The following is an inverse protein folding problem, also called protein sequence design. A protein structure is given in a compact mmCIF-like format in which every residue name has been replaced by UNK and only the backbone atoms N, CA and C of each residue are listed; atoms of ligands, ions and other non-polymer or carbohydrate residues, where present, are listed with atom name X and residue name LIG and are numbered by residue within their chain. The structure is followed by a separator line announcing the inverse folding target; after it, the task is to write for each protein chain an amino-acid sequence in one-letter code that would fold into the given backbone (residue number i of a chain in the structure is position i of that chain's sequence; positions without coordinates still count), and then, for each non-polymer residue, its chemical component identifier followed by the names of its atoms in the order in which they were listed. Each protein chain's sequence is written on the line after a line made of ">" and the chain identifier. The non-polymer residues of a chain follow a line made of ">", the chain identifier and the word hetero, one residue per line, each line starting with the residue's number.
data_IF_089757858607
#
_entry.id   IF_089757858607
#
_cell.length_a   1.000
_cell.length_b   1.000
_cell.length_c   1.000
_cell.angle_alpha   90.00
_cell.angle_beta   90.00
_cell.angle_gamma   90.00
#
_symmetry.space_group_name_H-M   'P 1'
#
loop_
_entity.id
_entity.type
_entity.pdbx_description
1 polymer ?
#
# COMPACT_ATOMS: atom_id res chain seq x y z
N UNK A 1 -7.36 -2.84 18.46
CA UNK A 1 -7.25 -3.79 18.29
C UNK A 1 -5.57 -3.72 17.73
N UNK A 2 -4.44 -3.82 18.14
CA UNK A 2 -2.75 -3.18 17.95
C UNK A 2 -2.44 -4.48 16.94
N UNK A 3 -2.57 -4.30 16.19
CA UNK A 3 -1.79 -4.64 14.91
C UNK A 3 -1.26 -3.83 14.19
N UNK A 4 -0.26 -3.35 15.52
CA UNK A 4 1.16 -2.54 15.66
C UNK A 4 2.19 -3.72 15.07
N UNK A 5 3.22 -2.93 13.71
CA UNK A 5 3.72 -3.80 13.56
C UNK A 5 5.08 -4.38 14.58
N UNK A 6 5.07 -3.76 15.73
CA UNK A 6 5.62 -4.40 17.01
C UNK A 6 4.66 -3.69 18.28
N UNK A 7 4.28 -4.40 19.17
CA UNK A 7 3.54 -4.32 20.39
C UNK A 7 4.98 -3.35 21.41
N UNK A 8 4.14 -2.09 22.19
CA UNK A 8 5.18 -1.39 22.37
C UNK A 8 5.55 -1.75 23.88
N UNK A 9 5.51 -3.14 23.98
CA UNK A 9 5.91 -3.53 25.72
C UNK A 9 7.13 -4.19 25.18
N UNK A 10 8.21 -3.92 24.86
CA UNK A 10 9.06 -4.34 24.76
C UNK A 10 9.90 -4.92 26.02
N UNK A 11 9.60 -5.73 27.00
CA UNK A 11 9.85 -5.38 28.15
C UNK A 11 11.61 -6.67 28.38
N UNK A 12 11.42 -7.38 27.58
CA UNK A 12 12.40 -8.26 27.24
C UNK A 12 12.64 -8.94 25.61
N UNK A 13 14.34 -8.76 25.19
CA UNK A 13 15.00 -8.90 24.02
C UNK A 13 13.86 -10.07 23.54
N UNK A 14 13.93 -11.20 24.31
CA UNK A 14 13.20 -12.59 23.91
C UNK A 14 11.81 -12.89 23.76
N UNK A 15 11.34 -11.73 24.09
CA UNK A 15 10.05 -11.68 24.30
C UNK A 15 9.18 -11.12 22.56
N UNK A 16 10.01 -10.21 22.39
CA UNK A 16 9.65 -9.53 20.63
C UNK A 16 9.25 -10.40 19.54
N UNK A 17 7.97 -10.10 19.98
CA UNK A 17 7.08 -10.57 18.34
C UNK A 17 7.28 -10.07 17.20
N UNK A 18 8.30 -10.35 16.27
CA UNK A 18 8.87 -10.11 15.63
C UNK A 18 7.64 -9.59 14.08
N UNK A 19 7.70 -8.49 13.49
CA UNK A 19 6.18 -8.60 12.35
C UNK A 19 6.52 -9.66 11.61
N UNK A 20 5.43 -9.67 10.97
CA UNK A 20 5.18 -11.00 9.70
C UNK A 20 5.85 -12.88 10.37
N UNK A 21 6.91 -12.80 11.33
CA UNK A 21 6.98 -13.84 12.13
C UNK A 21 6.03 -14.80 12.37
N UNK A 22 6.36 -15.95 12.68
CA UNK A 22 5.39 -17.14 12.58
C UNK A 22 4.54 -17.15 13.83
N UNK A 23 4.96 -16.42 14.56
CA UNK A 23 4.60 -16.10 16.06
C UNK A 23 3.34 -14.28 15.66
N UNK A 24 3.83 -13.56 15.04
CA UNK A 24 3.28 -12.72 14.66
C UNK A 24 1.94 -12.94 13.75
N UNK A 25 2.03 -13.61 13.03
CA UNK A 25 1.10 -14.41 12.01
C UNK A 25 -0.07 -15.68 12.62
N UNK A 26 0.28 -16.02 13.81
CA UNK A 26 -0.53 -16.69 14.29
C UNK A 26 -1.59 -16.34 15.07
N UNK A 27 -0.56 -14.88 16.23
CA UNK A 27 -1.40 -13.97 16.77
C UNK A 27 -2.42 -13.02 16.19
N UNK A 28 -2.10 -12.39 14.60
CA UNK A 28 -3.22 -11.57 14.01
C UNK A 28 -4.05 -12.48 13.54
N UNK A 29 -3.91 -13.95 13.00
CA UNK A 29 -4.80 -15.29 12.36
C UNK A 29 -6.03 -15.47 13.37
N UNK A 30 -5.42 -15.52 14.54
CA UNK A 30 -6.07 -15.65 16.41
C UNK A 30 -6.82 -14.54 16.41
N UNK A 31 -6.75 -13.27 15.93
CA UNK A 31 -7.29 -12.05 16.51
C UNK A 31 -8.48 -12.11 15.95
N UNK A 32 -8.28 -12.09 14.41
CA UNK A 32 -8.97 -12.11 13.36
C UNK A 32 -9.99 -13.04 13.34
N UNK A 33 -9.98 -14.05 13.78
CA UNK A 33 -11.34 -15.34 13.59
C UNK A 33 -11.67 -15.02 14.70
N UNK A 34 -11.32 -14.78 16.08
CA UNK A 34 -12.16 -14.35 17.52
C UNK A 34 -12.45 -12.54 17.79
N UNK A 35 -12.66 -11.94 16.44
CA UNK A 35 -13.24 -10.59 16.34
C UNK A 35 -14.59 -11.21 16.80
N UNK A 36 -15.08 -10.45 17.87
CA UNK A 36 -16.71 -10.45 17.89
C UNK A 36 -17.37 -9.15 17.09
N UNK A 37 -17.42 -10.40 15.35
CA UNK A 37 -18.14 -9.80 14.28
C UNK A 37 -19.97 -9.13 14.59
N UNK A 38 -20.13 -9.59 15.81
CA UNK A 38 -21.31 -8.81 16.12
C UNK A 38 -21.60 -7.21 16.89
N UNK A 39 -20.41 -7.14 17.17
CA UNK A 39 -20.16 -5.77 17.77
C UNK A 39 -19.78 -4.82 16.35
N UNK A 40 -19.42 -5.74 15.35
CA UNK A 40 -18.80 -4.47 14.20
C UNK A 40 -19.64 -3.82 13.17
N UNK A 41 -19.50 -2.76 12.54
CA UNK A 41 -20.60 -2.59 11.58
C UNK A 41 -20.22 -2.94 10.26
N UNK A 42 -21.05 -2.98 9.44
CA UNK A 42 -20.89 -3.38 7.92
C UNK A 42 -19.78 -3.11 7.23
N UNK A 43 -19.14 -2.15 7.56
CA UNK A 43 -17.66 -1.75 6.91
C UNK A 43 -16.87 -2.24 7.45
N UNK A 44 -16.63 -2.22 9.07
CA UNK A 44 -15.60 -3.18 9.78
C UNK A 44 -15.64 -4.39 9.53
N UNK A 45 -16.94 -4.95 9.33
CA UNK A 45 -16.55 -6.71 8.70
C UNK A 45 -16.56 -7.05 7.72
N UNK A 46 -16.83 -5.96 6.30
CA UNK A 46 -16.02 -5.93 5.01
C UNK A 46 -14.70 -5.67 5.23
N UNK A 47 -13.89 -4.70 6.13
CA UNK A 47 -12.73 -4.51 6.17
C UNK A 47 -12.26 -6.07 6.71
N UNK A 48 -12.39 -6.41 8.05
CA UNK A 48 -11.97 -7.72 8.49
C UNK A 48 -11.85 -8.57 7.77
N UNK A 49 -13.18 -8.90 6.46
CA UNK A 49 -13.09 -10.23 5.81
C UNK A 49 -12.34 -9.98 4.79
N UNK A 50 -11.33 -8.44 4.32
CA UNK A 50 -10.17 -8.36 3.67
C UNK A 50 -9.01 -8.51 4.17
N UNK A 51 -8.82 -7.96 5.55
CA UNK A 51 -7.50 -8.49 6.08
C UNK A 51 -7.59 -9.85 6.41
N UNK A 52 -8.73 -10.82 6.58
CA UNK A 52 -8.30 -12.05 6.68
C UNK A 52 -8.18 -13.00 5.11
N UNK A 53 -8.51 -12.01 4.25
CA UNK A 53 -8.01 -12.74 2.97
C UNK A 53 -6.46 -12.37 2.55
N UNK A 54 -5.86 -11.13 3.56
CA UNK A 54 -4.52 -10.83 2.90
C UNK A 54 -3.59 -12.01 3.62
N UNK A 55 -4.08 -12.75 4.33
CA UNK A 55 -3.11 -13.82 5.47
C UNK A 55 -3.01 -14.61 4.25
N UNK A 56 -3.80 -15.02 2.76
CA UNK A 56 -3.25 -16.04 2.21
C UNK A 56 -2.28 -15.66 0.78
N UNK A 57 -1.64 -14.02 1.05
CA UNK A 57 -1.12 -13.63 -0.32
C UNK A 57 0.66 -13.72 0.05
N UNK A 58 1.06 -13.78 -1.11
CA UNK A 58 2.48 -13.66 -0.93
C UNK A 58 3.20 -12.29 0.00
N UNK A 59 2.65 -11.06 0.62
CA UNK A 59 3.08 -10.51 1.25
C UNK A 59 3.57 -10.80 2.96
N UNK A 60 3.26 -11.92 3.35
CA UNK A 60 3.27 -12.66 4.57
C UNK A 60 4.84 -13.02 4.70
N UNK A 61 5.45 -12.89 3.23
CA UNK A 61 6.87 -13.21 2.99
C UNK A 61 7.96 -12.16 3.37
N UNK A 62 7.59 -11.22 3.08
CA UNK A 62 8.54 -9.69 3.17
C UNK A 62 8.22 -9.44 4.69
N UNK A 63 9.40 -10.12 5.68
CA UNK A 63 8.48 -9.30 6.89
C UNK A 63 8.89 -7.98 7.35
N UNK A 64 9.49 -6.74 6.61
CA UNK A 64 9.31 -5.49 6.49
C UNK A 64 8.46 -5.05 5.59
N UNK A 65 7.63 -4.82 5.81
CA UNK A 65 6.58 -3.65 4.85
C UNK A 65 7.33 -2.22 4.88
N UNK A 66 7.26 -1.87 3.39
CA UNK A 66 8.04 -0.42 2.81
C UNK A 66 7.05 0.22 3.56
N UNK A 67 6.23 0.56 3.44
CA UNK A 67 4.98 1.52 3.91
C UNK A 67 5.61 2.07 5.64
N UNK A 68 6.49 1.36 6.09
CA UNK A 68 6.83 1.99 7.97
C UNK A 68 8.01 1.30 7.90
N UNK A 69 8.50 2.81 9.10
CA UNK A 69 10.04 1.95 9.31
C UNK A 69 9.83 1.26 10.91
N UNK A 70 10.30 0.19 10.91
CA UNK A 70 10.05 -0.67 11.98
C UNK A 70 11.08 -0.48 13.27
N UNK A 71 12.48 0.39 12.40
CA UNK A 71 13.37 0.32 13.07
C UNK A 71 13.48 1.35 14.31
N UNK A 72 12.07 2.85 14.05
CA UNK A 72 12.19 3.52 14.56
C UNK A 72 11.52 3.13 15.99
N UNK A 73 10.53 2.15 16.37
CA UNK A 73 9.80 1.29 17.43
C UNK A 73 10.75 0.47 17.85
N UNK A 74 12.51 -0.11 17.50
CA UNK A 74 12.94 -0.93 18.05
C UNK A 74 14.06 -0.02 18.48
N UNK A 75 14.41 1.27 18.39
CA UNK A 75 14.99 2.05 18.86
C UNK A 75 15.56 2.11 20.33
N UNK A 76 15.19 1.17 21.30
CA UNK A 76 15.49 0.96 23.03
C UNK A 76 16.43 -0.17 22.99
N UNK A 77 16.67 -0.54 22.37
CA UNK A 77 17.17 -1.93 22.93
C UNK A 77 18.15 -2.51 21.32
N UNK A 78 19.60 -2.04 21.52
CA UNK A 78 20.55 -2.88 20.46
C UNK A 78 20.38 -4.10 20.02
N UNK A 79 20.52 -4.80 21.07
CA UNK A 79 20.43 -6.32 20.72
C UNK A 79 18.89 -7.10 19.54
N UNK A 80 17.98 -5.96 19.98
CA UNK A 80 16.43 -5.94 19.17
C UNK A 80 16.63 -5.72 18.28
N UNK A 81 17.47 -4.87 17.34
CA UNK A 81 17.93 -4.51 16.18
C UNK A 81 18.85 -5.58 15.41
N UNK A 82 19.75 -5.86 15.76
CA UNK A 82 20.34 -7.54 15.57
C UNK A 82 19.35 -8.46 15.08
N UNK A 83 18.67 -9.07 15.96
CA UNK A 83 17.87 -9.68 15.88
C UNK A 83 16.90 -9.67 15.20
N UNK A 84 16.08 -8.55 14.91
CA UNK A 84 15.20 -7.94 13.76
C UNK A 84 15.76 -8.12 12.45
N UNK A 85 17.28 -7.21 12.00
CA UNK A 85 17.71 -8.14 11.28
C UNK A 85 18.46 -9.22 10.46
N UNK A 86 18.84 -9.63 11.32
CA UNK A 86 18.77 -11.20 11.24
C UNK A 86 17.98 -12.04 10.52
N UNK A 87 16.84 -11.96 11.11
CA UNK A 87 15.35 -12.25 11.06
C UNK A 87 14.48 -11.89 9.38
N UNK A 88 14.87 -10.39 9.21
CA UNK A 88 13.95 -10.18 8.04
C UNK A 88 15.39 -10.58 6.93
N UNK A 89 16.96 -10.83 6.48
CA UNK A 89 17.88 -11.54 6.26
C UNK A 89 17.14 -12.56 5.77
N UNK A 90 16.89 -13.32 6.44
CA UNK A 90 16.92 -15.31 6.33
C UNK A 90 15.48 -14.81 5.82
N UNK A 91 14.29 -14.52 6.02
CA UNK A 91 12.56 -14.39 5.24
C UNK A 91 13.19 -13.71 3.82
N UNK A 92 13.84 -12.54 3.56
CA UNK A 92 13.95 -12.34 2.13
C UNK A 92 14.68 -13.19 1.66
N UNK A 93 15.73 -14.71 2.41
CA UNK A 93 16.08 -15.05 1.67
C UNK A 93 15.43 -16.19 0.92
N UNK A 94 14.40 -16.90 2.00
CA UNK A 94 13.57 -18.06 1.95
C UNK A 94 12.40 -17.43 0.98
N UNK A 95 11.91 -15.89 0.74
CA UNK A 95 10.88 -15.39 -0.26
C UNK A 95 11.63 -15.72 -1.26
N UNK A 96 12.77 -15.50 -1.71
CA UNK A 96 13.68 -15.65 -2.97
C UNK A 96 13.25 -16.83 -3.35
N UNK A 97 13.34 -18.44 -3.00
CA UNK A 97 13.34 -19.30 -3.65
C UNK A 97 11.82 -19.94 -3.76
N UNK A 98 11.02 -18.79 -3.83
CA UNK A 98 9.48 -18.73 -4.05
C UNK A 98 8.94 -17.71 -4.81
N UNK A 99 10.20 -17.12 -5.55
CA UNK A 99 10.35 -16.19 -6.55
C UNK A 99 9.51 -14.95 -6.22
N UNK A 100 9.77 -14.41 -4.62
CA UNK A 100 8.49 -13.59 -3.80
C UNK A 100 9.71 -12.94 -3.00
N UNK A 101 9.95 -11.40 -4.15
CA UNK A 101 11.08 -10.68 -4.44
C UNK A 101 10.05 -8.97 -4.32
N UNK A 102 11.10 -8.29 -3.71
CA UNK A 102 10.80 -6.54 -3.14
C UNK A 102 11.13 -5.69 -4.55
N UNK A 103 10.48 -4.99 -4.90
CA UNK A 103 10.41 -4.07 -5.98
C UNK A 103 11.82 -3.06 -5.84
N UNK A 104 12.38 -2.23 -6.69
CA UNK A 104 13.29 -1.64 -6.63
C UNK A 104 12.69 -0.56 -5.17
N UNK A 105 11.09 0.01 -5.81
CA UNK A 105 10.71 0.97 -4.92
C UNK A 105 10.98 0.53 -3.61
N UNK A 106 10.50 -0.75 -3.17
CA UNK A 106 10.55 -1.62 -2.05
C UNK A 106 11.93 -1.62 -1.24
N UNK A 107 12.63 -2.36 -2.32
CA UNK A 107 14.07 -2.55 -1.43
C UNK A 107 14.82 -0.88 -1.39
N UNK A 108 14.88 0.11 -2.20
CA UNK A 108 15.31 1.15 -1.82
C UNK A 108 14.88 2.34 -0.81
N UNK A 109 13.42 1.86 -0.21
CA UNK A 109 12.73 3.10 0.50
C UNK A 109 13.25 2.08 2.05
N UNK A 110 13.31 0.64 2.29
CA UNK A 110 14.21 -0.03 3.19
C UNK A 110 15.58 0.25 3.19
N UNK A 111 15.89 0.30 2.51
CA UNK A 111 17.57 1.13 2.33
C UNK A 111 17.98 2.38 3.22
N UNK A 112 16.77 3.10 2.83
CA UNK A 112 16.66 4.42 3.03
C UNK A 112 16.76 4.39 5.06
N UNK A 113 15.41 3.61 5.05
CA UNK A 113 15.22 3.20 6.35
C UNK A 113 16.49 2.75 7.61
N UNK A 114 17.52 2.11 7.03
CA UNK A 114 18.62 1.62 7.48
C UNK A 114 20.08 2.61 7.48
N UNK A 115 20.21 3.36 6.47
CA UNK A 115 20.78 4.81 6.58
C UNK A 115 20.87 5.68 7.81
N UNK A 116 19.43 5.41 8.21
CA UNK A 116 19.12 6.00 9.67
C UNK A 116 19.24 5.26 10.67
N UNK A 117 20.13 4.06 10.74
CA UNK A 117 19.98 3.11 11.56
C UNK A 117 21.05 2.74 12.35
N UNK A 118 21.56 2.20 13.60
CA UNK A 118 22.64 2.20 13.94
C UNK A 118 23.46 0.66 13.39
N UNK A 119 24.57 0.99 13.71
CA UNK A 119 25.75 -0.06 13.04
C UNK A 119 25.22 -2.03 13.64
N UNK A 120 24.41 -1.83 14.31
CA UNK A 120 23.72 -3.63 14.14
C UNK A 120 22.61 -3.91 13.13
N UNK A 121 22.65 -2.96 12.61
CA UNK A 121 21.88 -3.01 10.98
C UNK A 121 22.52 -3.67 9.82
N UNK A 122 24.20 -3.47 9.63
CA UNK A 122 25.06 -3.76 9.39
C UNK A 122 24.62 -4.63 7.90
N UNK A 123 24.60 -6.68 8.55
CA UNK A 123 24.04 -7.26 7.53
C UNK A 123 22.93 -7.07 7.01
N UNK A 124 21.97 -6.61 7.57
CA UNK A 124 20.78 -6.52 6.69
C UNK A 124 21.30 -5.45 5.79
N UNK A 125 21.90 -4.12 6.03
CA UNK A 125 22.50 -2.88 4.81
C UNK A 125 23.35 -3.93 3.61
N UNK A 126 24.24 -4.79 4.19
CA UNK A 126 25.33 -5.43 3.27
C UNK A 126 24.24 -6.02 2.03
N UNK A 127 22.87 -6.84 2.76
CA UNK A 127 21.99 -8.08 2.05
C UNK A 127 21.51 -7.11 1.28
N UNK A 128 21.07 -6.15 1.44
CA UNK A 128 19.94 -5.47 0.63
C UNK A 128 20.76 -4.24 -0.65
N UNK A 129 22.05 -4.34 -0.58
CA UNK A 129 23.08 -3.53 -1.01
C UNK A 129 23.10 -4.43 -2.23
N UNK A 130 23.10 -5.47 -2.31
CA UNK A 130 23.32 -7.00 -3.14
C UNK A 130 22.21 -7.55 -3.71
N UNK A 131 20.71 -7.27 -2.97
CA UNK A 131 19.94 -7.75 -2.94
C UNK A 131 19.30 -7.02 -4.76
N UNK A 132 18.73 -8.35 -6.09
CA UNK A 132 18.42 -7.86 -7.17
C UNK A 132 16.99 -8.01 -6.66
N UNK A 133 16.07 -7.23 -7.09
CA UNK A 133 14.58 -6.39 -6.75
C UNK A 133 13.89 -7.42 -7.90
N UNK A 134 12.82 -7.99 -8.10
CA UNK A 134 11.90 -7.73 -9.07
C UNK A 134 11.55 -6.71 -10.11
N UNK A 135 11.99 -7.55 -11.63
CA UNK A 135 11.84 -6.57 -12.75
C UNK A 135 11.09 -5.17 -13.35
N UNK A 136 10.17 -5.41 -12.64
CA UNK A 136 8.93 -4.85 -12.36
C UNK A 136 8.18 -4.42 -11.28
N UNK A 137 7.45 -3.30 -10.95
CA UNK A 137 7.25 -2.74 -9.60
C UNK A 137 6.13 -3.17 -9.53
N UNK A 138 4.93 -3.88 -10.30
CA UNK A 138 3.65 -4.30 -9.46
C UNK A 138 3.68 -5.56 -9.01
N UNK A 139 2.60 -5.96 -8.60
CA UNK A 139 2.16 -6.83 -7.52
C UNK A 139 2.16 -8.00 -8.85
N UNK A 140 1.64 -8.49 -9.98
CA UNK A 140 1.49 -9.47 -11.00
C UNK A 140 3.23 -10.01 -11.18
N UNK A 141 3.85 -9.89 -10.79
CA UNK A 141 5.48 -11.09 -10.64
C UNK A 141 5.37 -11.27 -9.59
N UNK A 142 4.57 -11.52 -8.38
CA UNK A 142 4.36 -12.20 -7.22
C UNK A 142 3.62 -13.68 -7.87
N UNK A 143 3.80 -14.53 -7.45
CA UNK A 143 2.85 -15.72 -7.53
C UNK A 143 1.75 -15.59 -6.91
N UNK A 144 0.41 -15.52 -7.73
CA UNK A 144 -0.95 -14.66 -7.73
C UNK A 144 -1.07 -13.23 -7.33
N UNK A 145 -0.24 -12.82 -8.26
CA UNK A 145 -0.24 -11.68 -7.49
C UNK A 145 -1.21 -10.65 -8.29
N UNK A 146 -1.87 -11.08 -9.48
CA UNK A 146 -2.91 -11.00 -10.23
C UNK A 146 -4.24 -10.94 -9.21
N UNK A 147 -4.45 -11.65 -8.88
CA UNK A 147 -5.16 -12.11 -7.84
C UNK A 147 -5.28 -11.49 -6.58
N UNK A 148 -3.97 -11.45 -5.91
CA UNK A 148 -4.31 -10.32 -4.77
C UNK A 148 -4.74 -8.74 -5.21
N UNK A 149 -3.66 -8.14 -6.47
CA UNK A 149 -4.22 -6.90 -6.62
C UNK A 149 -5.80 -6.66 -7.32
N UNK A 150 -6.55 -8.06 -7.75
CA UNK A 150 -7.90 -7.69 -8.09
C UNK A 150 -8.49 -8.02 -6.50
N UNK A 151 -8.25 -8.55 -5.56
CA UNK A 151 -8.61 -8.53 -3.82
C UNK A 151 -8.53 -7.22 -3.77
N UNK A 152 -6.96 -6.29 -3.70
CA UNK A 152 -7.25 -5.13 -2.74
C UNK A 152 -7.65 -4.10 -3.70
N UNK A 153 -8.31 -4.43 -5.42
CA UNK A 153 -8.87 -3.37 -6.05
C UNK A 153 -10.40 -3.87 -5.25
N UNK A 154 -10.96 -4.77 -5.57
CA UNK A 154 -12.45 -5.02 -5.02
C UNK A 154 -12.75 -4.60 -3.92
N UNK A 155 -11.89 -4.88 -2.56
CA UNK A 155 -12.29 -3.86 -1.28
C UNK A 155 -12.02 -2.61 -1.48
N UNK A 156 -11.16 -1.90 -1.89
CA UNK A 156 -10.87 -0.14 -2.22
C UNK A 156 -12.13 0.27 -2.74
N UNK A 157 -12.05 -0.58 -4.06
CA UNK A 157 -13.47 -0.02 -4.66
C UNK A 157 -14.87 -0.08 -4.01
N UNK A 158 -14.68 -1.69 -3.47
CA UNK A 158 -16.13 -1.67 -2.79
C UNK A 158 -17.17 -2.43 -3.72
N UNK A 159 -16.74 -2.60 -5.31
CA UNK A 159 -17.60 -3.27 -6.28
C UNK A 159 -15.92 -4.59 -7.06
N UNK A 160 -17.13 -5.86 -6.95
CA UNK A 160 -16.21 -6.90 -7.09
C UNK A 160 -16.71 -6.99 -9.31
N UNK A 161 -15.51 -6.06 -9.71
CA UNK A 161 -15.14 -6.19 -11.17
C UNK A 161 -14.33 -6.52 -12.10
N UNK A 162 -13.86 -7.21 -13.07
CA UNK A 162 -12.18 -7.47 -13.31
C UNK A 162 -11.30 -6.00 -13.43
N UNK A 163 -10.27 -6.05 -12.99
CA UNK A 163 -9.46 -4.80 -13.41
C UNK A 163 -9.51 -4.49 -14.78
N UNK A 164 -9.90 -5.05 -15.71
CA UNK A 164 -9.59 -4.42 -17.25
C UNK A 164 -11.36 -3.91 -17.22
N UNK A 165 -12.17 -4.26 -16.99
CA UNK A 165 -13.64 -3.70 -16.75
C UNK A 165 -13.20 -2.70 -16.19
N UNK A 166 -12.80 -2.30 -14.87
CA UNK A 166 -12.56 -1.51 -14.08
C UNK A 166 -11.87 0.05 -14.88
N UNK A 167 -10.73 -0.32 -15.34
CA UNK A 167 -9.80 0.44 -16.61
C UNK A 167 -10.41 0.97 -17.40
N UNK A 168 -10.96 -0.09 -18.45
CA UNK A 168 -12.50 0.46 -18.99
C UNK A 168 -13.31 1.63 -19.14
N UNK A 169 -14.02 1.74 -18.01
CA UNK A 169 -14.29 2.72 -17.57
C UNK A 169 -13.69 3.90 -17.24
N UNK A 170 -12.35 3.80 -16.41
CA UNK A 170 -11.56 4.99 -16.18
C UNK A 170 -11.26 5.73 -17.47
N UNK A 171 -10.70 4.91 -17.96
CA UNK A 171 -10.33 5.07 -19.69
C UNK A 171 -11.41 6.18 -20.69
N UNK A 172 -12.51 5.45 -20.29
CA UNK A 172 -13.83 6.14 -21.19
C UNK A 172 -14.30 7.73 -20.63
N UNK A 173 -14.00 7.77 -18.91
CA UNK A 173 -14.37 8.68 -18.35
C UNK A 173 -12.93 9.97 -18.52
N UNK A 174 -12.04 9.53 -18.41
CA UNK A 174 -10.93 10.04 -18.85
C UNK A 174 -10.77 11.17 -20.07
N UNK A 175 -11.62 10.32 -21.31
CA UNK A 175 -11.85 10.92 -22.78
C UNK A 175 -12.70 11.72 -22.27
N UNK A 176 -13.54 11.73 -21.85
CA UNK A 176 -14.69 12.79 -21.75
C UNK A 176 -14.53 14.14 -21.52
N UNK A 177 -13.40 13.86 -20.27
CA UNK A 177 -13.11 15.11 -19.68
C UNK A 177 -12.08 15.66 -20.63
N UNK A 178 -12.67 17.77 -21.15
CA UNK A 178 -11.64 18.09 -21.71
C UNK A 178 -10.81 18.32 -21.75
N UNK A 179 -10.33 19.58 -22.29
CA UNK A 179 -8.92 19.92 -22.11
C UNK A 179 -7.71 19.48 -20.43
N UNK A 180 -6.89 19.82 -21.04
CA UNK A 180 -5.76 19.06 -19.71
C UNK A 180 -5.70 20.53 -18.95
N UNK A 181 -6.71 20.65 -17.45
CA UNK A 181 -6.07 21.47 -16.82
C UNK A 181 -4.32 22.17 -16.29
N UNK A 182 -4.20 23.35 -15.47
CA UNK A 182 -2.89 23.22 -14.78
C UNK A 182 -3.45 22.75 -13.42
N UNK A 183 -2.80 21.32 -12.23
CA UNK A 183 -3.30 21.32 -11.37
C UNK A 183 -2.69 21.75 -10.60
N UNK A 184 -3.14 22.74 -9.80
CA UNK A 184 -2.52 23.46 -8.52
C UNK A 184 -3.03 22.65 -7.51
N UNK A 185 -2.47 21.50 -6.93
CA UNK A 185 -2.17 20.78 -6.13
C UNK A 185 -1.46 20.87 -4.92
N UNK A 186 -1.30 21.37 -4.10
CA UNK A 186 -0.17 20.64 -2.85
C UNK A 186 -0.24 19.32 -2.84
N UNK A 187 1.32 18.70 -3.48
CA UNK A 187 1.23 17.38 -3.46
C UNK A 187 1.49 17.10 -1.83
N UNK A 188 0.56 16.31 -1.33
CA UNK A 188 0.79 15.75 0.23
C UNK A 188 1.77 14.98 0.53
N UNK A 189 2.66 15.30 1.86
CA UNK A 189 4.02 15.24 1.41
C UNK A 189 4.17 13.31 1.97
N UNK A 190 3.17 12.89 2.19
CA UNK A 190 3.14 11.46 2.07
C UNK A 190 3.04 10.51 1.16
N UNK A 191 3.49 9.44 0.67
CA UNK A 191 3.31 8.78 -0.45
C UNK A 191 2.18 8.24 -0.74
N UNK A 192 1.47 8.09 0.26
CA UNK A 192 -0.29 7.82 0.78
C UNK A 192 -1.20 8.46 0.35
N UNK A 193 -1.74 8.87 -1.00
CA UNK A 193 -2.13 9.55 -1.53
C UNK A 193 -3.45 9.71 -0.92
N UNK A 194 -4.05 8.34 -0.99
CA UNK A 194 -5.05 8.40 -0.81
C UNK A 194 -5.77 8.81 0.58
N UNK A 195 -5.17 8.04 1.80
CA UNK A 195 -5.02 8.65 3.15
C UNK A 195 -4.83 10.31 3.38
N UNK A 196 -3.93 10.49 2.59
CA UNK A 196 -3.71 12.18 2.82
C UNK A 196 -4.96 12.91 2.51
N UNK A 197 -5.51 12.84 0.93
CA UNK A 197 -6.59 13.22 0.77
C UNK A 197 -7.58 13.35 1.18
N UNK A 198 -7.82 11.59 2.25
CA UNK A 198 -8.98 11.53 2.95
C UNK A 198 -8.80 12.67 4.04
N UNK A 199 -7.88 12.71 4.67
CA UNK A 199 -6.97 13.38 6.05
C UNK A 199 -7.24 15.05 5.99
N UNK A 200 -7.57 15.27 4.63
CA UNK A 200 -7.52 16.98 4.43
C UNK A 200 -9.32 17.55 4.06
N UNK A 201 -9.52 15.98 3.85
CA UNK A 201 -10.80 16.68 3.06
C UNK A 201 -12.39 16.17 4.35
N UNK A 202 -12.06 15.14 4.38
CA UNK A 202 -13.32 13.88 4.89
C UNK A 202 -13.28 13.82 6.50
N UNK A 203 -14.30 13.74 7.54
CA UNK A 203 -14.37 13.13 8.69
C UNK A 203 -13.95 11.64 8.70
N UNK A 204 -12.79 11.15 9.44
CA UNK A 204 -12.41 9.89 9.63
C UNK A 204 -13.22 8.84 9.86
N UNK A 205 -13.11 7.91 9.35
CA UNK A 205 -13.88 6.10 9.83
C UNK A 205 -12.61 5.55 10.44
N UNK A 206 -13.21 5.06 11.84
CA UNK A 206 -11.92 4.12 12.52
C UNK A 206 -11.82 2.67 11.38
N UNK A 207 -10.53 2.43 11.23
CA UNK A 207 -10.59 1.40 10.86
C UNK A 207 -9.68 0.13 11.80
N UNK A 208 -9.57 -0.76 10.96
CA UNK A 208 -8.65 -2.11 11.58
C UNK A 208 -7.53 -2.17 10.66
N UNK A 209 -7.21 -1.84 9.37
CA UNK A 209 -6.22 -1.96 8.25
C UNK A 209 -4.55 -0.46 9.28
N UNK A 210 -3.89 -1.34 9.41
CA UNK A 210 -2.71 -0.56 9.81
C UNK A 210 -1.91 0.37 8.61
N UNK A 211 -1.52 -0.28 7.79
CA UNK A 211 -1.19 0.33 6.58
C UNK A 211 -1.91 1.66 6.47
N UNK A 212 -3.20 1.95 6.26
CA UNK A 212 -4.47 2.84 5.84
C UNK A 212 -3.86 3.93 7.00
N UNK A 213 -3.33 3.61 7.97
CA UNK A 213 -2.57 3.96 9.54
C UNK A 213 -4.47 3.75 10.70
N UNK A 214 -4.96 2.59 10.03
CA UNK A 214 -6.46 2.44 11.41
C UNK A 214 -7.60 3.40 10.53
N UNK A 215 -7.34 4.15 9.22
CA UNK A 215 -8.51 4.86 8.78
C UNK A 215 -9.25 3.55 7.90
N UNK A 216 -10.25 3.48 8.12
CA UNK A 216 -11.28 2.79 6.49
C UNK A 216 -11.42 3.52 5.26
N UNK A 217 -10.27 3.83 4.37
CA UNK A 217 -10.72 4.45 3.26
C UNK A 217 -12.33 4.33 2.87
N UNK A 218 -12.56 3.35 2.29
CA UNK A 218 -13.72 3.22 1.64
C UNK A 218 -14.83 3.89 1.87
N UNK A 219 -15.17 3.59 3.46
CA UNK A 219 -16.00 3.71 4.57
C UNK A 219 -15.87 5.15 4.62
N UNK A 220 -15.03 5.86 5.15
CA UNK A 220 -14.32 7.41 5.04
C UNK A 220 -14.78 8.60 3.58
N UNK A 221 -14.57 7.55 2.62
CA UNK A 221 -14.84 8.34 1.19
C UNK A 221 -16.50 8.20 1.11
N UNK A 222 -16.91 7.03 1.14
CA UNK A 222 -18.16 7.26 0.86
C UNK A 222 -19.28 8.25 2.08
N UNK A 223 -18.54 8.32 2.91
CA UNK A 223 -19.83 9.13 3.79
C UNK A 223 -19.55 10.35 3.59
N UNK A 224 -18.40 10.67 3.03
CA UNK A 224 -17.32 12.03 2.89
C UNK A 224 -18.51 12.80 1.99
N UNK A 225 -18.97 14.11 1.88
CA UNK A 225 -19.63 15.14 1.30
C UNK A 225 -18.62 16.59 0.97
N UNK A 226 -17.82 15.67 -0.43
CA UNK A 226 -16.59 16.36 -1.14
C UNK A 226 -17.04 16.93 -2.12
N UNK A 227 -17.48 17.98 -2.68
CA UNK A 227 -17.53 18.51 -4.10
C UNK A 227 -16.56 18.74 -4.60
N UNK A 228 -15.67 18.32 -6.17
CA UNK A 228 -14.31 18.38 -6.23
C UNK A 228 -14.40 19.15 -7.42
N UNK A 229 -13.46 19.87 -8.25
CA UNK A 229 -13.30 20.39 -9.45
C UNK A 229 -12.63 19.54 -10.31
N UNK A 230 -12.81 19.48 -11.78
CA UNK A 230 -12.96 18.41 -13.23
C UNK A 230 -11.40 18.47 -12.33
N UNK A 231 -10.45 19.15 -12.48
CA UNK A 231 -8.91 18.51 -12.50
C UNK A 231 -8.53 17.49 -11.15
N UNK A 232 -9.37 17.80 -9.87
CA UNK A 232 -8.93 16.51 -8.91
C UNK A 232 -9.33 15.16 -9.82
N UNK A 233 -10.63 15.26 -10.00
CA UNK A 233 -11.35 13.89 -10.57
C UNK A 233 -10.75 13.81 -12.13
N UNK A 234 -9.80 14.21 -12.69
CA UNK A 234 -9.11 13.73 -13.88
C UNK A 234 -7.78 13.07 -13.10
N UNK A 235 -6.96 13.69 -12.31
CA UNK A 235 -5.66 13.04 -11.13
C UNK A 235 -6.26 11.81 -10.76
N UNK A 236 -7.56 11.39 -10.08
CA UNK A 236 -8.08 10.62 -9.57
C UNK A 236 -7.93 9.15 -10.22
N UNK A 237 -8.91 9.41 -11.46
CA UNK A 237 -8.90 8.90 -12.52
C UNK A 237 -7.51 8.40 -13.25
N UNK A 238 -6.39 9.31 -13.51
CA UNK A 238 -5.16 9.22 -13.96
C UNK A 238 -4.32 7.85 -12.88
N UNK A 239 -4.38 8.34 -11.23
CA UNK A 239 -3.57 7.66 -10.54
C UNK A 239 -4.13 6.16 -10.69
N UNK A 240 -5.80 5.87 -10.45
CA UNK A 240 -6.35 4.73 -10.92
C UNK A 240 -6.05 4.07 -12.14
N UNK A 241 -5.58 4.25 -13.07
CA UNK A 241 -5.21 3.69 -14.38
C UNK A 241 -3.71 3.52 -14.83
N UNK A 242 -2.93 4.17 -13.54
CA UNK A 242 -1.35 3.86 -13.48
C UNK A 242 -1.13 2.55 -12.30
N UNK A 243 -2.24 2.78 -11.47
CA UNK A 243 -1.98 1.99 -10.69
C UNK A 243 -2.84 0.40 -11.21
N UNK A 244 -3.58 0.40 -11.93
CA UNK A 244 -4.23 -1.02 -12.68
C UNK A 244 -2.83 -1.04 -13.99
N UNK A 245 -2.24 -0.38 -14.61
CA UNK A 245 -1.02 -0.37 -15.34
C UNK A 245 0.18 -1.07 -14.97
N UNK A 246 0.38 -0.56 -13.65
CA UNK A 246 1.46 -0.87 -12.78
C UNK A 246 1.20 -2.20 -12.11
N UNK A 247 0.12 -2.88 -11.39
CA UNK A 247 0.08 -4.46 -10.57
C UNK A 247 -0.51 -5.11 -11.30
N UNK A 248 -1.20 -4.92 -12.57
CA UNK A 248 -2.20 -6.20 -13.30
C UNK A 248 -1.27 -5.92 -14.83
N UNK A 249 -0.76 -5.03 -15.02
CA UNK A 249 -0.86 -5.22 -16.90
C UNK A 249 0.70 -4.97 -16.85
N UNK A 250 1.54 -4.95 -15.66
CA UNK A 250 3.15 -4.98 -16.05
C UNK A 250 3.98 -3.81 -16.49
N UNK A 251 3.36 -2.73 -16.55
CA UNK A 251 4.03 -1.63 -16.99
C UNK A 251 5.13 -1.18 -16.30
N UNK A 252 6.21 -0.27 -16.65
CA UNK A 252 7.41 0.06 -16.48
C UNK A 252 7.05 1.82 -15.28
N UNK A 253 8.03 1.80 -14.44
CA UNK A 253 8.35 2.89 -14.15
C UNK A 253 7.84 4.59 -15.24
N UNK A 254 8.35 4.12 -16.51
CA UNK A 254 8.58 5.06 -17.16
C UNK A 254 7.08 5.22 -18.11
N UNK A 255 6.25 4.05 -18.27
CA UNK A 255 4.76 3.67 -18.87
C UNK A 255 4.42 4.77 -17.97
N UNK A 256 4.13 4.53 -16.46
CA UNK A 256 3.10 4.99 -15.58
C UNK A 256 3.31 6.31 -15.56
N UNK A 257 4.60 7.39 -15.71
CA UNK A 257 5.06 8.35 -15.32
C UNK A 257 4.19 9.17 -16.36
N UNK A 258 4.74 8.54 -17.80
CA UNK A 258 4.63 8.92 -19.25
C UNK A 258 3.19 9.31 -19.27
N UNK A 259 2.14 8.35 -19.12
CA UNK A 259 0.73 7.88 -18.67
C UNK A 259 0.18 9.07 -17.79
N UNK A 260 0.84 9.20 -16.48
CA UNK A 260 0.22 10.54 -15.88
C UNK A 260 0.32 11.91 -16.12
N UNK A 261 1.84 11.91 -16.74
CA UNK A 261 2.06 13.77 -17.53
C UNK A 261 1.10 13.34 -18.66
N UNK A 262 0.91 12.35 -19.50
CA UNK A 262 0.16 12.71 -20.61
C UNK A 262 -1.71 12.84 -19.88
N UNK A 263 -2.06 12.33 -18.67
CA UNK A 263 -3.14 12.60 -18.36
C UNK A 263 -3.43 14.29 -17.44
N UNK A 264 -1.98 14.73 -16.52
CA UNK A 264 -2.01 16.15 -15.64
C UNK A 264 -0.78 16.73 -15.66
N UNK A 265 -0.85 17.68 -16.04
CA UNK A 265 0.43 18.63 -16.26
C UNK A 265 1.14 18.52 -15.06
N UNK A 266 2.43 18.07 -14.68
CA UNK A 266 3.13 18.08 -13.36
C UNK A 266 4.37 17.84 -14.19
N UNK A 267 5.42 18.25 -12.61
CA UNK A 267 6.84 17.96 -13.18
C UNK A 267 7.37 16.54 -13.33
N UNK A 268 8.44 16.33 -13.48
CA UNK A 268 8.98 14.81 -13.08
C UNK A 268 8.98 14.15 -12.11
N UNK A 269 9.47 15.30 -11.26
CA UNK A 269 9.31 14.95 -9.79
C UNK A 269 8.32 14.19 -9.10
N UNK A 270 6.91 15.36 -9.52
CA UNK A 270 5.70 15.01 -8.92
C UNK A 270 5.26 13.90 -9.60
N UNK A 271 5.42 13.45 -10.44
CA UNK A 271 4.92 12.34 -11.90
C UNK A 271 5.93 10.50 -10.62
N UNK A 272 7.20 11.10 -10.25
CA UNK A 272 7.28 9.76 -9.83
C UNK A 272 7.20 10.00 -8.48
N UNK A 273 7.04 10.58 -7.64
CA UNK A 273 6.17 10.70 -6.28
C UNK A 273 5.11 9.83 -6.49
N UNK A 274 3.71 10.37 -7.23
CA UNK A 274 2.56 9.69 -7.57
C UNK A 274 2.97 8.24 -7.87
N UNK A 275 3.96 8.12 -8.70
CA UNK A 275 4.08 6.42 -9.12
C UNK A 275 4.74 5.48 -7.87
N UNK A 276 5.85 6.09 -7.41
CA UNK A 276 6.29 5.43 -6.12
C UNK A 276 4.96 5.13 -5.18
N UNK A 277 4.15 6.26 -4.66
CA UNK A 277 3.26 6.02 -3.78
C UNK A 277 2.11 5.22 -4.39
N UNK A 278 1.70 4.72 -5.77
CA UNK A 278 0.93 3.84 -6.36
C UNK A 278 1.40 2.29 -5.97
N UNK A 279 3.12 1.96 -6.48
CA UNK A 279 3.80 1.01 -6.00
C UNK A 279 3.75 0.76 -4.89
N UNK A 280 3.60 1.48 -3.69
CA UNK A 280 3.84 1.24 -2.33
C UNK A 280 2.26 1.04 -1.23
N UNK A 281 1.18 1.49 -2.23
CA UNK A 281 -0.19 1.31 -1.78
C UNK A 281 -0.97 0.79 -2.65
N UNK A 282 -0.96 0.04 -3.45
CA UNK A 282 -1.87 -0.70 -4.25
C UNK A 282 -3.13 -0.57 -4.11
N UNK A 283 -3.71 -0.33 -4.97
CA UNK A 283 -5.01 -0.09 -5.48
C UNK A 283 -6.25 0.55 -4.11
N UNK A 284 -5.45 1.19 -3.12
CA UNK A 284 -5.68 2.06 -2.14
C UNK A 284 -6.65 3.64 -2.88
N UNK A 285 -6.24 4.13 -4.18
CA UNK A 285 -6.67 4.81 -4.73
C UNK A 285 -8.34 4.64 -4.98
N UNK A 286 -8.08 3.47 -5.14
CA UNK A 286 -10.06 3.06 -5.82
C UNK A 286 -10.88 3.65 -4.31
N UNK A 287 -10.65 3.40 -3.63
CA UNK A 287 -11.32 4.13 -2.57
C UNK A 287 -12.07 5.54 -2.32
N UNK A 288 -11.20 6.42 -3.55
CA UNK A 288 -11.81 7.67 -3.35
C UNK A 288 -12.80 8.02 -5.04
N UNK A 289 -13.15 6.40 -5.17
CA UNK A 289 -14.43 6.80 -6.73
C UNK A 289 -15.62 6.68 -6.14
N UNK A 290 -16.00 7.00 -4.73
CA UNK A 290 -17.11 8.11 -4.51
C UNK A 290 -17.52 9.82 -5.35
N UNK A 291 -15.87 9.70 -5.22
CA UNK A 291 -15.45 11.15 -5.65
C UNK A 291 -16.05 11.30 -7.19
N UNK A 292 -16.00 10.47 -7.69
CA UNK A 292 -16.51 10.57 -9.41
C UNK A 292 -17.49 9.90 -10.00
N UNK A 293 -17.97 11.18 -10.46
CA UNK A 293 -19.23 10.76 -10.89
C UNK A 293 -19.44 10.68 -12.39
N UNK A 294 -19.27 9.58 -12.77
CA UNK A 294 -19.72 9.03 -13.96
C UNK A 294 -21.03 9.58 -14.87
N UNK A 295 -20.58 9.95 -15.81
CA UNK A 295 -21.82 10.72 -16.51
C UNK A 295 -22.21 9.55 -17.55
N UNK A 296 -23.34 8.72 -17.01
CA UNK A 296 -24.09 7.67 -17.01
C UNK A 296 -24.47 8.19 -18.78
N UNK A 297 -24.37 7.05 -19.85
CA UNK A 297 -24.58 7.40 -20.86
C UNK A 297 -26.32 7.91 -20.49
#
# INVERSE_FOLDING_TARGET
>A
MNNSVLDGTVIEPDKLTLPFSEAYLKQRHFLYERADITSFDVSQQSELAYLKIQERYPERFLPWPAQTNILRNLTTKNASVEHWSTFVVQRLSDAKESKILLSRYERNTLSGYIEEASDEANELKAYLAQYKPRTRLGLYQHPNGKEWYQSKLNYYYGISKSPNETLNQIQKELASLGKKGSLALSVPDTNHFALSYLKVHCDLVQGLNWVDSYVNLPATAKQCIASHKSEITRLLLSLMEIDIGLHYQGWSEQQARVTLQARVRMTDFDANKFVAGTVLYPATVFSLMPFIVFNSL
#
